data_IF_552561234826
#
_entry.id   IF_552561234826
#
_cell.length_a   1.000
_cell.length_b   1.000
_cell.length_c   1.000
_cell.angle_alpha   90.00
_cell.angle_beta   90.00
_cell.angle_gamma   90.00
#
_symmetry.space_group_name_H-M   'P 1'
#
loop_
_entity.id
_entity.type
_entity.pdbx_description
1 polymer ?
#
# COMPACT_ATOMS: atom_id res chain seq x y z
N UNK A 1 -8.76 -3.64 4.19
CA UNK A 1 -7.57 -3.30 5.23
C UNK A 1 -7.58 -1.79 5.79
N UNK A 2 -7.91 -1.45 6.39
CA UNK A 2 -7.73 0.04 7.25
C UNK A 2 -6.38 0.83 6.66
N UNK A 3 -5.07 -0.10 6.82
CA UNK A 3 -4.30 0.54 6.02
C UNK A 3 -3.42 0.36 4.88
N UNK A 4 -4.29 0.33 3.98
CA UNK A 4 -3.89 0.95 2.36
C UNK A 4 -4.27 2.16 2.05
N UNK A 5 -4.93 2.74 1.19
CA UNK A 5 -5.19 3.83 0.23
C UNK A 5 -5.63 4.94 1.24
N UNK A 6 -6.89 4.10 2.20
CA UNK A 6 -7.31 5.12 3.19
C UNK A 6 -5.99 5.68 4.20
N UNK A 7 -4.87 4.67 4.18
CA UNK A 7 -4.04 5.44 4.94
C UNK A 7 -4.19 5.11 6.62
N UNK A 8 -4.91 4.14 7.29
CA UNK A 8 -5.06 3.96 8.37
C UNK A 8 -3.89 3.40 9.41
N UNK A 9 -3.89 2.82 10.32
CA UNK A 9 -3.01 2.07 10.92
C UNK A 9 -3.28 0.72 10.72
N UNK A 10 -2.30 -0.18 10.78
CA UNK A 10 -3.06 -1.59 10.81
C UNK A 10 -3.18 -2.43 11.94
N UNK A 11 -4.34 -3.54 12.01
CA UNK A 11 -4.79 -4.02 13.19
C UNK A 11 -6.36 -4.42 12.69
N UNK A 12 -7.56 -3.77 11.60
CA UNK A 12 -8.46 -4.79 11.49
C UNK A 12 -9.00 -4.50 10.10
N UNK A 13 -9.82 -4.96 9.56
CA UNK A 13 -10.45 -5.01 8.43
C UNK A 13 -11.59 -4.70 7.88
N UNK A 14 -12.36 -4.59 6.93
CA UNK A 14 -13.98 -4.22 7.11
C UNK A 14 -14.36 -4.77 5.76
N UNK A 15 -15.27 -5.39 5.94
CA UNK A 15 -16.14 -6.40 5.03
C UNK A 15 -17.66 -5.47 4.36
N UNK A 16 -17.54 -5.26 3.08
CA UNK A 16 -19.12 -4.82 2.34
C UNK A 16 -19.35 -6.41 1.77
N UNK A 17 -20.55 -6.46 2.35
CA UNK A 17 -21.22 -7.68 1.95
C UNK A 17 -22.76 -7.70 1.22
N UNK A 18 -23.33 -8.33 0.88
CA UNK A 18 -24.73 -7.88 0.48
C UNK A 18 -25.66 -8.91 1.45
N UNK A 19 -26.65 -8.04 2.45
CA UNK A 19 -27.68 -8.06 3.71
C UNK A 19 -27.75 -9.56 3.03
N UNK A 20 -28.93 -9.71 2.14
CA UNK A 20 -29.37 -10.62 1.94
C UNK A 20 -28.81 -11.94 1.68
N UNK A 21 -27.49 -12.13 1.02
CA UNK A 21 -26.28 -13.19 1.26
C UNK A 21 -25.92 -13.09 2.76
N UNK A 22 -25.91 -12.47 3.73
CA UNK A 22 -25.22 -12.84 4.55
C UNK A 22 -26.22 -13.69 5.67
N UNK A 23 -27.68 -12.96 5.25
CA UNK A 23 -28.96 -13.59 6.22
C UNK A 23 -28.67 -14.89 5.51
N UNK A 24 -28.23 -15.57 5.22
CA UNK A 24 -28.55 -16.59 4.42
C UNK A 24 -26.92 -17.67 4.79
N UNK A 25 -26.25 -17.01 5.79
CA UNK A 25 -24.59 -17.56 6.15
C UNK A 25 -25.27 -17.83 7.70
N UNK A 26 -26.83 -17.60 8.38
CA UNK A 26 -26.35 -17.80 9.91
C UNK A 26 -26.63 -19.63 9.61
N UNK A 27 -25.71 -19.98 11.10
CA UNK A 27 -25.30 -21.13 11.33
C UNK A 27 -24.34 -22.16 10.12
N UNK A 28 -23.64 -21.82 8.97
CA UNK A 28 -22.96 -22.21 8.15
C UNK A 28 -21.42 -21.80 8.60
N UNK A 29 -21.00 -21.04 9.59
CA UNK A 29 -19.68 -21.04 9.31
C UNK A 29 -18.83 -21.76 10.00
N UNK A 30 -18.04 -22.67 9.71
CA UNK A 30 -17.41 -23.42 10.67
C UNK A 30 -16.18 -22.97 11.54
N UNK A 31 -15.94 -21.73 11.27
CA UNK A 31 -15.14 -21.07 12.19
C UNK A 31 -15.46 -19.88 12.89
N UNK A 32 -15.04 -19.98 14.57
CA UNK A 32 -15.77 -19.29 15.44
C UNK A 32 -15.41 -17.64 15.62
N UNK A 33 -14.11 -17.79 15.05
CA UNK A 33 -13.53 -16.12 14.65
C UNK A 33 -13.73 -15.58 13.35
N UNK A 34 -14.16 -16.49 12.37
CA UNK A 34 -14.71 -16.02 10.91
C UNK A 34 -15.93 -15.54 10.73
N UNK A 35 -16.86 -16.05 11.69
CA UNK A 35 -18.80 -15.85 11.23
C UNK A 35 -18.45 -14.33 11.21
N UNK A 36 -19.22 -14.23 10.25
CA UNK A 36 -19.53 -12.76 9.76
C UNK A 36 -20.86 -12.44 10.15
N UNK A 37 -21.60 -13.55 9.98
CA UNK A 37 -22.65 -13.72 10.44
C UNK A 37 -23.31 -13.22 11.95
N UNK A 38 -22.39 -13.91 12.54
CA UNK A 38 -22.88 -13.64 14.37
C UNK A 38 -22.17 -12.72 14.92
N UNK A 39 -20.61 -11.97 13.87
CA UNK A 39 -20.30 -10.53 14.11
C UNK A 39 -21.00 -9.38 13.88
N UNK A 40 -22.18 -9.89 12.77
CA UNK A 40 -22.93 -8.77 12.29
C UNK A 40 -24.01 -9.08 13.43
N UNK A 41 -24.88 -9.48 13.78
CA UNK A 41 -25.44 -10.23 14.51
C UNK A 41 -25.64 -9.38 16.24
N UNK A 42 -24.19 -9.40 16.53
CA UNK A 42 -24.04 -9.21 17.80
C UNK A 42 -24.05 -7.78 18.04
N UNK A 43 -23.50 -6.64 17.01
CA UNK A 43 -23.07 -5.78 16.87
C UNK A 43 -24.76 -5.03 16.33
N UNK A 44 -25.58 -5.57 15.60
CA UNK A 44 -27.16 -5.32 15.47
C UNK A 44 -27.76 -5.12 16.56
N UNK A 45 -27.34 -6.15 17.84
CA UNK A 45 -28.31 -6.36 19.07
C UNK A 45 -28.10 -5.29 20.13
N UNK A 46 -26.40 -4.89 20.10
CA UNK A 46 -26.22 -4.16 21.37
C UNK A 46 -24.63 -3.32 20.93
N UNK A 47 -24.15 -3.16 19.79
CA UNK A 47 -23.46 -2.01 19.10
C UNK A 47 -21.90 -2.37 19.58
N UNK A 48 -21.85 -3.36 20.30
CA UNK A 48 -20.47 -4.28 20.71
C UNK A 48 -20.04 -5.06 19.49
N UNK A 49 -18.81 -4.97 19.32
CA UNK A 49 -18.07 -5.85 18.55
C UNK A 49 -18.53 -7.30 19.46
N UNK A 50 -18.06 -8.79 18.68
CA UNK A 50 -18.28 -10.09 18.85
C UNK A 50 -16.84 -10.17 19.72
N UNK A 51 -16.23 -10.10 19.81
CA UNK A 51 -15.03 -9.71 20.38
C UNK A 51 -13.73 -8.85 20.91
N UNK A 52 -13.04 -8.34 21.22
CA UNK A 52 -12.40 -8.09 22.07
C UNK A 52 -11.92 -6.74 21.00
N UNK A 53 -12.50 -5.58 21.07
CA UNK A 53 -12.18 -4.18 20.17
C UNK A 53 -11.04 -3.92 19.56
N UNK A 54 -10.24 -3.70 18.75
CA UNK A 54 -9.48 -2.70 18.49
C UNK A 54 -9.39 -1.32 18.66
N UNK A 55 -9.63 -0.87 19.35
CA UNK A 55 -10.79 0.24 20.51
C UNK A 55 -9.37 1.26 19.14
N UNK A 56 -8.03 0.91 19.75
CA UNK A 56 -7.29 2.40 19.05
C UNK A 56 -7.36 2.36 17.16
N UNK A 57 -6.88 1.25 16.59
CA UNK A 57 -6.98 1.30 15.46
C UNK A 57 -8.43 1.63 14.81
N UNK A 58 -9.62 1.40 15.39
CA UNK A 58 -10.61 2.09 14.60
C UNK A 58 -10.90 3.59 15.08
N UNK A 59 -10.38 4.08 16.28
CA UNK A 59 -10.26 5.62 16.29
C UNK A 59 -9.21 6.13 15.13
N UNK A 60 -7.92 5.66 15.03
CA UNK A 60 -6.78 5.94 14.29
C UNK A 60 -7.36 6.17 12.57
N UNK A 61 -8.40 5.05 12.56
CA UNK A 61 -9.14 4.81 11.53
C UNK A 61 -9.96 5.48 11.01
N UNK A 62 -10.93 6.20 11.85
CA UNK A 62 -11.79 7.46 11.95
C UNK A 62 -10.83 8.84 11.82
N UNK A 63 -10.00 9.01 11.89
CA UNK A 63 -9.11 10.12 12.18
C UNK A 63 -8.90 9.87 10.52
N UNK A 64 -8.20 8.77 10.06
CA UNK A 64 -7.81 8.67 8.73
C UNK A 64 -9.22 9.28 7.59
N UNK A 65 -10.47 8.77 7.84
CA UNK A 65 -11.00 9.16 7.18
C UNK A 65 -11.33 10.53 7.21
N UNK A 66 -11.50 11.15 7.94
CA UNK A 66 -11.63 12.61 7.81
C UNK A 66 -10.39 13.45 7.54
N UNK A 67 -9.01 12.59 7.23
CA UNK A 67 -8.30 13.16 6.28
C UNK A 67 -8.39 12.93 4.88
N UNK A 68 -8.96 11.69 4.83
CA UNK A 68 -9.38 11.60 3.50
C UNK A 68 -9.95 12.06 2.92
N UNK A 69 -11.17 13.09 3.50
CA UNK A 69 -12.02 14.05 3.44
C UNK A 69 -11.52 15.13 3.16
N UNK A 70 -11.31 15.88 4.05
CA UNK A 70 -10.17 16.52 3.89
C UNK A 70 -9.28 17.05 2.83
N UNK A 71 -8.92 16.30 2.08
CA UNK A 71 -7.79 15.89 0.58
C UNK A 71 -8.76 15.84 -0.26
N UNK A 72 -10.21 15.92 -0.14
CA UNK A 72 -11.13 16.05 -1.37
C UNK A 72 -11.59 14.93 -1.61
N UNK A 73 -11.52 13.42 -0.81
CA UNK A 73 -12.06 12.24 -0.72
C UNK A 73 -11.26 11.51 -1.74
N UNK A 74 -11.76 10.54 -2.19
CA UNK A 74 -10.85 9.40 -3.08
C UNK A 74 -10.72 9.86 -4.31
N UNK A 75 -11.45 10.55 -5.17
CA UNK A 75 -10.73 11.15 -6.17
C UNK A 75 -9.32 12.22 -6.14
N UNK A 76 -9.12 12.93 -5.32
CA UNK A 76 -8.16 14.05 -4.93
C UNK A 76 -6.97 12.96 -4.52
N UNK A 77 -7.32 11.94 -3.79
CA UNK A 77 -6.14 10.82 -2.85
C UNK A 77 -5.79 10.05 -4.37
N UNK A 78 -6.71 9.62 -5.15
CA UNK A 78 -6.34 8.24 -6.42
C UNK A 78 -5.77 9.29 -7.28
N UNK A 79 -6.12 10.41 -7.76
CA UNK A 79 -4.80 11.28 -8.58
C UNK A 79 -3.61 11.64 -8.05
N UNK A 80 -3.53 11.62 -6.77
CA UNK A 80 -1.92 12.46 -6.12
C UNK A 80 -1.53 10.79 -5.97
N UNK A 81 -1.92 9.58 -5.97
CA UNK A 81 -1.23 8.54 -6.34
C UNK A 81 -0.34 8.43 -7.78
N UNK A 82 -1.52 8.35 -9.07
CA UNK A 82 -1.34 7.93 -9.95
C UNK A 82 -0.18 9.13 -10.23
N UNK A 83 -0.27 10.26 -9.78
CA UNK A 83 0.74 11.81 -10.08
C UNK A 83 2.22 10.85 -9.76
N UNK A 84 2.24 10.55 -8.54
CA UNK A 84 3.59 10.19 -7.61
C UNK A 84 4.02 8.69 -8.22
N UNK A 85 3.07 8.22 -9.06
CA UNK A 85 3.34 6.61 -9.43
C UNK A 85 4.04 7.09 -11.03
N UNK A 86 3.24 7.78 -11.75
CA UNK A 86 3.96 8.53 -12.93
C UNK A 86 5.13 9.13 -13.05
N UNK A 87 5.42 9.88 -11.78
CA UNK A 87 6.98 10.61 -11.93
C UNK A 87 7.77 9.23 -11.43
N UNK A 88 7.41 8.47 -10.66
CA UNK A 88 7.99 8.00 -9.95
C UNK A 88 8.64 6.87 -11.60
N UNK A 89 8.00 5.79 -11.94
CA UNK A 89 8.20 5.59 -13.20
C UNK A 89 8.56 6.00 -14.35
N UNK A 90 8.53 7.42 -14.86
CA UNK A 90 9.23 8.11 -15.93
C UNK A 90 10.52 8.30 -14.98
N UNK A 91 10.88 8.36 -14.25
CA UNK A 91 12.42 9.08 -13.68
C UNK A 91 13.19 7.53 -13.82
N UNK A 92 12.62 6.71 -13.29
CA UNK A 92 12.94 5.09 -13.09
C UNK A 92 13.28 4.97 -14.49
N UNK A 93 12.46 5.15 -15.41
CA UNK A 93 12.67 4.57 -17.24
C UNK A 93 13.78 5.41 -17.98
N UNK A 94 14.02 6.81 -17.13
CA UNK A 94 15.03 7.58 -17.80
C UNK A 94 16.47 7.17 -17.20
N UNK A 95 16.86 6.07 -15.88
CA UNK A 95 17.79 5.81 -15.58
C UNK A 95 18.28 4.10 -16.07
N UNK A 96 17.18 3.99 -17.46
CA UNK A 96 17.07 2.79 -17.75
C UNK A 96 16.38 1.14 -17.11
N UNK A 97 15.92 1.51 -16.13
CA UNK A 97 14.93 0.78 -15.49
C UNK A 97 14.04 0.39 -15.82
N UNK A 98 13.61 -0.53 -16.00
CA UNK A 98 12.44 -1.36 -16.48
C UNK A 98 11.14 -1.87 -15.33
N UNK A 99 9.70 -1.63 -15.74
CA UNK A 99 8.84 -2.08 -14.70
C UNK A 99 8.73 -3.04 -14.94
N UNK A 100 8.37 -4.59 -14.43
CA UNK A 100 7.80 -5.82 -14.51
C UNK A 100 6.73 -5.57 -15.10
N UNK A 101 5.56 -5.05 -14.67
CA UNK A 101 4.34 -5.29 -15.33
C UNK A 101 4.46 -3.62 -16.46
N UNK A 102 3.32 -3.87 -17.41
CA UNK A 102 2.99 -2.98 -18.96
C UNK A 102 2.33 -2.18 -18.33
N UNK A 103 2.20 -0.78 -18.63
CA UNK A 103 1.49 0.47 -18.23
C UNK A 103 -0.17 0.15 -18.12
N UNK A 104 -0.44 -0.93 -18.72
CA UNK A 104 -2.02 -1.45 -18.72
C UNK A 104 -2.41 -2.32 -17.54
N UNK A 105 -1.44 -2.63 -17.00
CA UNK A 105 -1.61 -3.68 -15.72
C UNK A 105 -1.22 -3.11 -14.35
N UNK A 106 -0.19 -1.46 -14.37
CA UNK A 106 0.20 -1.51 -13.56
C UNK A 106 -0.93 -0.63 -12.60
N UNK A 107 -0.68 -1.01 -11.61
CA UNK A 107 -1.38 -0.03 -9.96
C UNK A 107 -0.58 0.91 -9.71
N UNK A 108 -1.49 2.02 -9.06
CA UNK A 108 -0.53 3.48 -8.84
C UNK A 108 -0.35 3.27 -7.43
N UNK A 109 0.06 2.93 -6.66
CA UNK A 109 0.76 2.38 -4.99
C UNK A 109 1.53 2.02 -4.88
N UNK A 110 1.83 1.20 -5.70
CA UNK A 110 3.44 0.04 -5.83
C UNK A 110 3.90 -0.11 -6.80
N UNK A 111 5.00 -0.43 -6.95
CA UNK A 111 5.57 -0.52 -8.37
C UNK A 111 6.97 -1.70 -8.43
N UNK A 112 6.58 -2.63 -9.01
CA UNK A 112 7.99 -3.70 -9.15
C UNK A 112 9.01 -3.70 -10.64
N UNK A 113 10.30 -3.22 -10.34
CA UNK A 113 10.90 -2.86 -10.53
C UNK A 113 12.09 -4.18 -11.12
N UNK A 114 12.70 -4.47 -12.57
CA UNK A 114 13.73 -5.14 -13.01
C UNK A 114 14.69 -4.93 -12.27
N UNK A 115 15.81 -5.72 -11.84
CA UNK A 115 16.92 -5.12 -11.36
C UNK A 115 17.90 -4.93 -12.55
N UNK A 116 18.16 -3.69 -12.43
CA UNK A 116 19.53 -3.15 -13.84
C UNK A 116 20.59 -4.31 -13.55
N UNK A 117 21.12 -4.30 -14.87
CA UNK A 117 22.36 -5.79 -15.49
C UNK A 117 23.26 -3.98 -15.42
N UNK A 118 23.68 -3.78 -14.16
CA UNK A 118 24.83 -2.58 -14.04
C UNK A 118 25.76 -3.46 -13.42
N UNK A 119 27.25 -3.22 -13.72
CA UNK A 119 28.60 -3.49 -12.82
C UNK A 119 28.54 -3.34 -11.58
N UNK A 120 28.77 -4.01 -10.49
CA UNK A 120 28.64 -3.31 -9.34
C UNK A 120 27.49 -2.98 -8.82
N UNK A 121 25.98 -3.36 -9.15
CA UNK A 121 25.17 -3.58 -8.58
C UNK A 121 24.70 -3.92 -7.32
N UNK A 122 24.48 -3.52 -6.27
CA UNK A 122 23.66 -4.32 -5.17
C UNK A 122 22.38 -4.23 -4.82
N UNK A 123 21.54 -4.93 -4.42
CA UNK A 123 20.36 -4.03 -3.84
C UNK A 123 20.34 -3.35 -2.36
N UNK A 124 21.08 -4.39 -1.69
CA UNK A 124 21.48 -4.23 -0.21
C UNK A 124 22.20 -3.18 0.22
N UNK A 125 23.18 -2.73 -0.46
CA UNK A 125 24.17 -1.36 -0.80
C UNK A 125 23.11 -0.06 -1.45
N UNK A 126 22.15 -0.17 -1.99
CA UNK A 126 21.25 0.62 -2.66
C UNK A 126 20.07 1.39 -1.43
N UNK A 127 19.62 0.06 -1.10
CA UNK A 127 18.85 -0.12 0.18
C UNK A 127 19.30 0.47 1.40
N UNK A 128 20.60 0.64 1.93
CA UNK A 128 20.86 1.46 3.03
C UNK A 128 21.63 2.54 2.43
N UNK A 129 22.08 2.99 1.02
CA UNK A 129 21.96 4.18 0.59
C UNK A 129 20.84 4.79 0.92
N UNK A 130 19.84 4.73 0.58
CA UNK A 130 18.54 5.35 0.47
C UNK A 130 17.99 5.50 2.17
N UNK A 131 18.18 4.08 2.71
CA UNK A 131 17.69 4.33 4.18
C UNK A 131 18.67 5.57 5.01
N UNK A 132 20.22 5.55 5.05
CA UNK A 132 20.79 6.79 5.40
C UNK A 132 20.16 7.92 4.89
N UNK A 133 19.48 8.24 3.61
CA UNK A 133 18.77 9.44 3.49
C UNK A 133 17.53 9.89 3.66
N UNK A 134 16.95 8.71 4.72
CA UNK A 134 15.42 8.79 5.10
C UNK A 134 14.60 8.29 4.70
N UNK A 135 14.90 7.25 3.81
CA UNK A 135 13.42 6.65 2.71
C UNK A 135 13.85 5.16 3.09
N UNK A 136 12.91 4.55 2.96
CA UNK A 136 13.35 2.98 2.71
C UNK A 136 12.20 2.43 1.79
N UNK A 137 12.80 1.29 0.94
CA UNK A 137 12.29 0.52 -0.03
C UNK A 137 12.28 -0.99 -0.01
N UNK A 138 11.37 -1.72 -0.89
CA UNK A 138 11.53 -3.00 -0.36
C UNK A 138 12.08 -4.04 -1.11
N UNK A 139 12.80 -4.84 -0.79
CA UNK A 139 13.19 -5.91 -1.77
C UNK A 139 11.91 -6.62 -1.96
N UNK A 140 11.99 -7.23 -3.66
CA UNK A 140 10.60 -7.90 -4.49
C UNK A 140 11.28 -8.62 -4.87
N UNK A 141 11.95 -10.16 -4.91
CA UNK A 141 11.95 -11.28 -4.98
C UNK A 141 10.29 -11.40 -5.54
N UNK A 142 9.94 -11.36 -6.92
CA UNK A 142 8.88 -12.53 -7.77
C UNK A 142 10.01 -13.69 -7.99
N UNK A 143 8.83 -14.65 -8.35
CA UNK A 143 9.15 -15.87 -7.99
C UNK A 143 10.50 -16.09 -9.16
N UNK A 144 10.45 -15.67 -9.93
CA UNK A 144 11.36 -16.04 -11.24
C UNK A 144 11.80 -14.56 -12.08
N UNK A 145 11.60 -13.85 -11.47
CA UNK A 145 12.83 -12.39 -11.53
C UNK A 145 13.32 -11.73 -10.85
N UNK A 146 15.05 -11.53 -10.88
CA UNK A 146 15.09 -10.43 -10.13
C UNK A 146 14.96 -9.11 -10.17
N UNK A 147 13.74 -8.56 -8.94
CA UNK A 147 13.62 -7.25 -8.84
C UNK A 147 13.52 -7.10 -7.57
N UNK A 148 13.03 -5.34 -7.35
CA UNK A 148 12.74 -4.66 -6.15
C UNK A 148 11.40 -4.11 -6.56
N UNK A 149 11.15 -3.37 -5.32
CA UNK A 149 9.49 -2.36 -5.38
C UNK A 149 9.87 -1.02 -4.56
N UNK A 150 9.35 -0.51 -5.17
CA UNK A 150 8.96 0.96 -4.51
C UNK A 150 7.65 1.52 -4.45
N UNK A 151 6.94 2.04 -2.97
CA UNK A 151 5.85 2.16 -2.86
C UNK A 151 5.74 3.54 -2.57
N UNK A 152 4.71 3.48 -3.54
CA UNK A 152 3.97 5.25 -3.17
C UNK A 152 2.72 6.08 -2.68
N UNK A 153 2.28 5.14 -1.27
CA UNK A 153 0.66 4.79 -0.89
C UNK A 153 1.45 5.49 0.31
N UNK A 154 0.95 6.08 0.94
CA UNK A 154 0.57 6.83 1.99
C UNK A 154 0.61 8.60 1.87
N UNK A 155 1.26 9.52 3.27
CA UNK A 155 1.33 10.72 3.61
C UNK A 155 2.56 10.87 2.76
N UNK A 156 2.91 10.99 0.82
CA UNK A 156 3.73 11.18 0.09
C UNK A 156 3.28 11.76 -0.79
N UNK A 157 3.78 13.00 -1.53
CA UNK A 157 4.04 14.08 -2.35
C UNK A 157 4.83 13.92 -2.84
N UNK A 158 4.50 14.60 -4.65
CA UNK A 158 5.51 14.59 -5.35
C UNK A 158 6.88 14.92 -5.32
N UNK A 159 7.53 15.60 -4.52
CA UNK A 159 8.99 16.12 -3.81
C UNK A 159 9.30 14.88 -2.80
N UNK A 160 8.68 14.18 -2.26
CA UNK A 160 9.01 12.69 -1.87
C UNK A 160 9.37 11.61 -2.71
N UNK A 161 8.60 12.10 -3.98
CA UNK A 161 9.37 10.73 -5.04
C UNK A 161 10.52 11.54 -6.19
N UNK A 162 10.46 12.47 -6.28
CA UNK A 162 11.70 13.29 -6.79
C UNK A 162 13.01 13.16 -5.76
N UNK A 163 12.85 13.51 -4.79
CA UNK A 163 13.95 13.06 -3.61
C UNK A 163 14.18 11.76 -3.89
N UNK A 164 13.48 10.57 -3.74
CA UNK A 164 13.62 9.57 -3.73
C UNK A 164 14.78 8.90 -5.19
N UNK A 165 13.76 9.31 -6.12
CA UNK A 165 14.34 9.50 -7.86
C UNK A 165 16.13 9.86 -7.38
N UNK A 166 16.00 11.26 -7.00
CA UNK A 166 17.27 11.71 -7.16
C UNK A 166 18.37 10.69 -5.89
N UNK A 167 18.56 10.26 -4.72
CA UNK A 167 18.92 9.66 -4.45
C UNK A 167 18.92 8.16 -5.20
N UNK A 168 18.39 7.58 -5.84
CA UNK A 168 17.92 6.37 -6.93
C UNK A 168 19.64 6.93 -7.81
N UNK A 169 19.22 7.98 -8.32
CA UNK A 169 20.34 8.46 -9.67
C UNK A 169 21.58 8.88 -9.22
N UNK A 170 21.53 9.20 -7.83
CA UNK A 170 22.87 9.40 -7.64
C UNK A 170 24.07 8.00 -6.92
N UNK A 171 23.11 6.94 -6.07
CA UNK A 171 23.80 5.19 -6.00
C UNK A 171 24.15 5.08 -7.98
N UNK A 172 23.10 5.06 -8.50
CA UNK A 172 23.91 4.36 -9.99
C UNK A 172 25.23 5.04 -10.74
N UNK A 173 25.17 6.54 -10.48
CA UNK A 173 26.40 7.46 -10.73
C UNK A 173 27.71 6.98 -10.20
N UNK A 174 27.54 6.12 -9.10
CA UNK A 174 28.80 5.60 -8.44
C UNK A 174 28.94 3.97 -8.62
N UNK A 175 28.05 3.23 -9.27
CA UNK A 175 27.93 2.34 -9.81
C UNK A 175 29.26 1.87 -10.87
#
# INVERSE_FOLDING_TARGET
SANKCVQGVPGFSFIICNRKELMKCQGKCNSLSLDLYDQWETMEKDGKWRFTSPTHVVLAFAKALEELKAEGGVTARAKRYRENNRILVERMRKMGIKTYLDDAHQGPIITTFFTPKVENYSFAEMYEYIKERGYAIYPGKVTDADTFRIGNIGEIYKDDINKVCDIIEEYFDKC
#
